data_IF_077809366546
#
_entry.id   IF_077809366546
#
_cell.length_a   1.000
_cell.length_b   1.000
_cell.length_c   1.000
_cell.angle_alpha   90.00
_cell.angle_beta   90.00
_cell.angle_gamma   90.00
#
_symmetry.space_group_name_H-M   'P 1'
#
loop_
_entity.id
_entity.type
_entity.pdbx_description
1 polymer ?
#
# COMPACT_ATOMS: atom_id res chain seq x y z
N UNK A 1 -19.10 3.29 4.11
CA UNK A 1 -18.29 3.27 4.84
C UNK A 1 -17.46 4.49 4.83
N UNK A 2 -17.39 5.39 5.70
CA UNK A 2 -16.74 6.65 5.88
C UNK A 2 -15.53 6.41 6.45
N UNK A 3 -15.12 5.07 6.86
CA UNK A 3 -13.46 4.79 7.56
C UNK A 3 -13.75 3.12 7.72
N UNK A 4 -12.45 2.60 6.70
CA UNK A 4 -12.52 1.13 7.16
C UNK A 4 -11.14 0.97 7.57
N UNK A 5 -11.02 0.16 8.99
CA UNK A 5 -9.85 -0.75 9.09
C UNK A 5 -9.62 -2.27 8.98
N UNK A 6 -8.42 -2.56 8.02
CA UNK A 6 -8.36 -4.21 8.12
C UNK A 6 -7.40 -4.87 8.01
N UNK A 7 -7.23 -5.69 8.60
CA UNK A 7 -6.58 -6.95 9.16
C UNK A 7 -5.97 -8.34 7.86
N UNK A 8 -4.89 -8.17 7.37
CA UNK A 8 -4.95 -9.35 6.55
C UNK A 8 -3.49 -10.17 7.03
N UNK A 9 -4.04 -11.50 6.85
CA UNK A 9 -2.52 -12.28 7.46
C UNK A 9 -2.71 -13.00 6.00
N UNK A 10 -1.22 -13.31 5.39
CA UNK A 10 -1.07 -14.07 4.26
C UNK A 10 -0.31 -15.22 4.95
N UNK A 11 -0.32 -16.14 3.28
CA UNK A 11 -0.05 -17.31 4.16
C UNK A 11 1.37 -18.00 4.17
N UNK A 12 2.23 -16.86 4.09
CA UNK A 12 3.76 -16.89 4.23
C UNK A 12 4.11 -16.35 6.15
N UNK A 13 2.78 -15.54 6.53
CA UNK A 13 2.59 -14.77 7.79
C UNK A 13 2.74 -13.52 8.11
N UNK A 14 3.17 -12.78 6.90
CA UNK A 14 3.01 -11.42 6.70
C UNK A 14 1.63 -11.49 7.22
N UNK A 15 1.97 -9.57 7.67
CA UNK A 15 0.42 -9.17 8.43
C UNK A 15 0.08 -7.66 7.85
N UNK A 16 -0.73 -7.46 6.87
CA UNK A 16 -0.80 -6.23 6.36
C UNK A 16 -1.91 -5.84 7.15
N UNK A 17 -1.78 -4.07 7.93
CA UNK A 17 -3.11 -3.40 8.38
C UNK A 17 -3.38 -2.51 7.42
N UNK A 18 -4.31 -2.41 6.91
CA UNK A 18 -5.23 -1.12 6.05
C UNK A 18 -5.86 -0.29 6.77
N UNK A 19 -5.97 0.95 6.38
CA UNK A 19 -6.91 1.97 7.08
C UNK A 19 -7.26 2.50 5.69
N UNK A 20 -8.09 3.16 5.71
CA UNK A 20 -9.02 4.08 4.49
C UNK A 20 -9.74 5.09 5.62
N UNK A 21 -10.10 6.24 4.93
CA UNK A 21 -11.14 7.39 5.98
C UNK A 21 -11.46 8.60 4.65
N UNK A 22 -12.47 8.73 4.26
CA UNK A 22 -12.92 9.66 3.19
C UNK A 22 -13.16 10.96 4.11
N UNK A 23 -12.99 10.90 5.61
CA UNK A 23 -13.88 11.43 6.36
C UNK A 23 -12.52 12.35 7.46
N UNK A 24 -11.45 11.69 6.83
CA UNK A 24 -10.43 12.47 7.13
C UNK A 24 -9.76 13.81 7.37
N UNK A 25 -9.51 15.34 8.71
CA UNK A 25 -9.50 16.07 8.38
C UNK A 25 -8.22 16.54 7.48
N UNK A 26 -6.88 15.56 7.40
CA UNK A 26 -5.51 15.54 6.80
C UNK A 26 -5.66 14.36 5.46
N UNK A 27 -4.92 14.98 4.84
CA UNK A 27 -4.84 14.57 3.77
C UNK A 27 -3.33 13.16 3.71
N UNK A 28 -3.58 11.97 4.48
CA UNK A 28 -2.55 11.16 4.79
C UNK A 28 -2.61 9.63 3.27
N UNK A 29 -1.58 9.77 2.51
CA UNK A 29 -1.06 8.50 2.20
C UNK A 29 0.33 8.02 2.72
N UNK A 30 0.54 6.93 3.39
CA UNK A 30 1.51 6.56 4.20
C UNK A 30 1.99 5.04 3.97
N UNK A 31 3.12 4.33 3.60
CA UNK A 31 3.27 2.79 3.52
C UNK A 31 4.40 2.65 4.71
N UNK A 32 4.19 1.96 5.69
CA UNK A 32 5.15 1.77 6.55
C UNK A 32 5.43 -0.29 6.60
N UNK A 33 6.67 -0.49 6.60
CA UNK A 33 6.99 -1.76 6.20
C UNK A 33 7.89 -2.20 7.71
N UNK A 34 7.86 -3.00 7.97
CA UNK A 34 8.29 -3.57 9.30
C UNK A 34 9.13 -4.54 8.99
N UNK A 35 10.33 -4.96 9.10
CA UNK A 35 11.40 -6.35 8.96
C UNK A 35 12.08 -6.55 10.68
N UNK A 36 12.76 -7.71 10.49
CA UNK A 36 13.29 -7.65 11.64
C UNK A 36 14.39 -6.73 12.21
N UNK A 37 15.32 -6.06 11.82
CA UNK A 37 16.16 -4.89 11.84
C UNK A 37 16.06 -3.68 11.34
N UNK A 38 14.76 -3.71 10.35
CA UNK A 38 14.47 -2.56 9.64
C UNK A 38 12.86 -1.84 9.60
N UNK A 39 12.59 -0.33 9.51
CA UNK A 39 11.55 0.36 9.50
C UNK A 39 12.08 0.61 8.17
N UNK A 40 10.95 0.77 6.87
CA UNK A 40 10.94 1.95 5.82
C UNK A 40 9.59 2.45 6.11
N UNK A 41 9.79 3.94 5.79
CA UNK A 41 8.35 4.63 5.73
C UNK A 41 8.55 5.30 4.39
N UNK A 42 7.64 5.89 3.83
CA UNK A 42 6.78 6.13 2.76
C UNK A 42 6.03 7.12 2.81
N UNK A 43 6.07 8.16 2.72
CA UNK A 43 5.17 9.55 2.57
C UNK A 43 4.95 9.94 1.10
N UNK A 44 3.49 9.63 0.51
CA UNK A 44 2.82 9.78 -0.74
C UNK A 44 2.69 11.39 -0.97
N UNK A 45 2.20 12.28 0.16
CA UNK A 45 1.70 13.34 -0.26
C UNK A 45 3.29 14.52 -0.12
N UNK A 46 4.33 13.65 0.89
CA UNK A 46 5.54 14.32 0.75
C UNK A 46 6.45 14.26 -0.44
N UNK A 47 6.02 13.05 -0.74
CA UNK A 47 6.80 12.18 -1.37
C UNK A 47 8.39 12.09 -0.91
N UNK A 48 8.39 11.33 0.29
CA UNK A 48 9.63 11.15 0.96
C UNK A 48 9.54 9.79 1.34
N UNK A 49 10.74 9.37 1.58
CA UNK A 49 11.15 7.79 1.84
C UNK A 49 12.53 7.46 2.97
N UNK A 50 12.18 7.06 3.90
CA UNK A 50 13.30 6.35 4.87
C UNK A 50 13.37 4.87 5.45
N UNK A 51 14.51 5.15 5.23
CA UNK A 51 15.04 3.50 6.08
C UNK A 51 15.66 3.85 7.38
N UNK A 52 14.96 3.26 8.62
CA UNK A 52 15.86 3.07 9.61
C UNK A 52 16.02 1.73 9.72
N UNK A 53 17.15 1.67 10.24
CA UNK A 53 18.10 0.34 10.47
C UNK A 53 18.39 0.47 11.78
N UNK A 54 17.95 -0.96 12.36
CA UNK A 54 18.39 -0.98 13.74
C UNK A 54 20.52 -1.76 13.41
N UNK A 55 21.11 -1.01 14.16
CA UNK A 55 22.59 -0.96 14.40
C UNK A 55 23.37 -0.97 16.06
N UNK A 56 23.63 -2.28 16.59
CA UNK A 56 23.90 -2.35 17.77
C UNK A 56 22.59 -1.59 18.50
N UNK A 57 23.58 -0.57 19.23
CA UNK A 57 22.46 -0.06 20.29
C UNK A 57 21.19 1.35 20.02
N UNK A 58 21.57 1.64 18.24
CA UNK A 58 21.39 2.80 17.84
C UNK A 58 20.12 2.16 16.96
N UNK A 59 19.53 3.14 16.09
CA UNK A 59 19.08 3.50 14.59
C UNK A 59 19.42 4.20 13.85
N UNK A 60 19.93 4.01 13.09
CA UNK A 60 20.41 4.52 11.99
C UNK A 60 19.34 4.99 10.63
N UNK A 61 18.99 6.40 10.67
CA UNK A 61 18.02 7.01 9.97
C UNK A 61 18.68 7.34 8.39
N UNK A 62 18.05 6.95 6.90
CA UNK A 62 19.03 7.16 5.75
C UNK A 62 17.43 7.21 5.15
N UNK A 63 17.51 8.87 4.22
CA UNK A 63 16.92 9.31 3.16
C UNK A 63 16.99 8.44 2.43
N UNK A 64 15.77 7.76 1.49
CA UNK A 64 16.06 7.13 0.31
C UNK A 64 15.75 8.61 -0.69
N UNK A 65 16.50 8.42 -1.84
CA UNK A 65 16.53 9.58 -2.62
C UNK A 65 14.86 9.48 -3.55
N UNK A 66 14.31 10.28 -3.86
CA UNK A 66 12.16 10.06 -4.66
C UNK A 66 12.38 11.17 -5.28
N UNK A 67 12.77 10.77 -6.51
CA UNK A 67 12.95 11.97 -8.39
C UNK A 67 11.09 11.94 -7.75
N UNK A 68 11.29 13.26 -7.70
CA UNK A 68 9.55 13.83 -7.51
C UNK A 68 8.86 14.04 -9.32
N UNK A 69 8.24 12.56 -9.56
CA UNK A 69 7.52 13.06 -10.56
C UNK A 69 6.14 12.73 -10.30
N UNK A 70 5.12 12.97 -11.77
CA UNK A 70 3.66 12.99 -11.36
C UNK A 70 3.47 11.43 -12.03
N UNK A 71 3.08 10.81 -10.93
CA UNK A 71 2.71 9.08 -11.26
C UNK A 71 2.04 8.87 -12.49
N UNK A 72 0.52 9.91 -12.82
CA UNK A 72 -0.29 9.26 -14.27
C UNK A 72 1.02 9.75 -15.44
N UNK A 73 1.56 10.70 -15.64
CA UNK A 73 2.10 10.52 -16.86
C UNK A 73 2.94 9.58 -16.91
N UNK A 74 3.93 8.88 -15.89
CA UNK A 74 4.49 8.11 -15.69
C UNK A 74 4.10 6.83 -15.79
N UNK A 75 2.81 6.57 -15.59
CA UNK A 75 1.72 4.66 -15.63
C UNK A 75 1.46 5.10 -17.36
N UNK A 76 1.47 6.17 -18.00
CA UNK A 76 0.68 6.23 -19.24
C UNK A 76 2.20 5.91 -20.48
N UNK A 77 3.48 6.74 -20.05
CA UNK A 77 4.51 6.57 -20.35
C UNK A 77 4.91 4.93 -20.32
N UNK A 78 5.01 4.47 -19.37
CA UNK A 78 5.32 2.77 -19.05
C UNK A 78 4.30 1.89 -20.21
N UNK A 79 2.74 2.30 -19.85
CA UNK A 79 2.01 2.16 -20.61
C UNK A 79 2.24 1.85 -22.30
N UNK A 80 2.71 2.94 -23.00
CA UNK A 80 3.36 2.93 -24.10
C UNK A 80 4.24 2.18 -24.50
N UNK A 81 5.33 2.18 -23.60
CA UNK A 81 6.71 1.94 -23.71
C UNK A 81 6.73 0.08 -23.74
N UNK A 82 5.06 -0.49 -23.06
CA UNK A 82 5.25 -1.77 -23.21
C UNK A 82 4.52 -2.16 -24.50
N UNK A 83 3.82 -1.37 -25.18
CA UNK A 83 2.68 -1.90 -26.43
C UNK A 83 4.19 -1.84 -27.30
N UNK A 84 4.80 -0.87 -27.21
CA UNK A 84 5.93 -0.61 -28.18
C UNK A 84 7.30 -1.51 -28.39
N UNK A 85 7.56 -2.10 -26.60
CA UNK A 85 8.99 -2.80 -26.62
C UNK A 85 8.32 -4.52 -26.27
N UNK A 86 7.35 -4.57 -26.26
CA UNK A 86 6.40 -5.83 -25.86
C UNK A 86 6.85 -6.41 -24.22
N UNK A 87 6.96 -5.37 -24.07
CA UNK A 87 7.49 -5.35 -22.17
C UNK A 87 6.10 -6.13 -21.66
N UNK A 88 6.43 -6.54 -20.28
CA UNK A 88 5.73 -7.25 -19.34
C UNK A 88 5.09 -5.72 -18.44
N UNK A 89 3.88 -5.34 -18.10
CA UNK A 89 3.71 -4.41 -17.15
C UNK A 89 4.24 -4.34 -16.01
N UNK A 90 4.49 -3.41 -15.12
CA UNK A 90 4.44 -3.74 -13.80
C UNK A 90 3.76 -4.27 -12.72
N UNK A 91 2.21 -3.70 -13.22
CA UNK A 91 0.92 -4.57 -12.89
C UNK A 91 0.20 -5.24 -13.89
N UNK A 92 0.32 -6.58 -14.22
CA UNK A 92 -0.43 -7.07 -14.96
C UNK A 92 -1.82 -7.14 -14.86
N UNK A 93 -2.77 -7.38 -15.58
CA UNK A 93 -4.46 -7.51 -15.33
C UNK A 93 -4.93 -9.04 -14.29
N UNK A 94 -3.61 -9.88 -14.69
CA UNK A 94 -3.71 -11.01 -13.44
C UNK A 94 -3.89 -10.46 -12.10
N UNK A 95 -2.81 -9.39 -11.75
CA UNK A 95 -2.28 -8.65 -10.33
C UNK A 95 -3.69 -8.16 -9.84
N UNK A 96 -4.45 -6.88 -11.48
CA UNK A 96 -5.55 -5.84 -10.50
C UNK A 96 -6.74 -6.81 -10.63
N UNK A 97 -6.96 -7.85 -11.22
CA UNK A 97 -7.87 -8.91 -10.73
C UNK A 97 -7.50 -9.63 -9.24
N UNK A 98 -6.74 -10.18 -9.23
CA UNK A 98 -6.50 -10.37 -7.75
C UNK A 98 -6.60 -9.36 -6.51
N UNK A 99 -5.83 -8.60 -6.82
CA UNK A 99 -6.31 -7.05 -6.07
C UNK A 99 -7.80 -6.75 -5.50
N UNK A 100 -8.70 -6.92 -6.85
CA UNK A 100 -9.95 -6.38 -6.69
C UNK A 100 -10.88 -7.41 -5.98
N UNK A 101 -10.46 -9.36 -6.23
CA UNK A 101 -10.90 -10.48 -5.13
C UNK A 101 -10.51 -9.92 -4.01
N UNK A 102 -9.43 -9.95 -3.75
CA UNK A 102 -9.31 -9.12 -2.09
C UNK A 102 -9.78 -7.98 -1.55
N UNK A 103 -10.18 -6.80 -2.21
CA UNK A 103 -11.16 -6.30 -2.14
C UNK A 103 -12.54 -6.31 -1.71
N UNK A 104 -13.07 -6.84 -3.06
CA UNK A 104 -14.32 -7.81 -2.93
C UNK A 104 -14.51 -8.38 -1.39
N UNK A 105 -13.62 -9.34 -1.00
CA UNK A 105 -13.58 -9.88 -0.11
C UNK A 105 -13.73 -9.41 1.09
N UNK A 106 -13.34 -8.14 1.79
CA UNK A 106 -12.88 -7.33 2.72
C UNK A 106 -14.39 -6.75 2.53
N UNK A 107 -15.09 -5.90 1.34
CA UNK A 107 -16.42 -5.68 1.18
C UNK A 107 -17.36 -6.61 2.03
N UNK A 108 -17.07 -7.87 1.59
CA UNK A 108 -18.43 -8.64 2.01
C UNK A 108 -18.24 -8.58 3.70
N UNK A 109 -16.57 -9.19 4.28
CA UNK A 109 -17.03 -9.20 5.57
C UNK A 109 -17.02 -8.21 6.29
N UNK A 110 -17.32 -6.77 5.82
CA UNK A 110 -17.72 -5.55 6.57
C UNK A 110 -18.88 -6.13 6.77
N UNK A 111 -19.87 -6.52 5.95
CA UNK A 111 -21.35 -6.31 5.86
C UNK A 111 -21.42 -7.48 6.70
N UNK A 112 -20.89 -8.66 6.23
CA UNK A 112 -21.46 -9.98 7.51
C UNK A 112 -21.05 -9.20 9.05
N UNK A 113 -20.43 -8.88 8.96
CA UNK A 113 -20.01 -8.38 10.59
C UNK A 113 -20.77 -7.20 10.94
N UNK A 114 -21.50 -6.58 10.49
CA UNK A 114 -21.96 -5.90 10.35
C UNK A 114 -23.29 -6.10 10.75
N UNK A 115 -23.86 -7.30 10.38
CA UNK A 115 -25.53 -7.89 10.54
C UNK A 115 -25.32 -8.88 11.94
N UNK A 116 -24.36 -9.17 12.74
CA UNK A 116 -23.88 -9.59 13.71
C UNK A 116 -24.61 -9.00 14.86
N UNK A 117 -25.38 -7.87 14.88
CA UNK A 117 -25.60 -7.40 16.27
C UNK A 117 -27.37 -7.21 15.78
N UNK A 118 -27.67 -8.48 16.54
CA UNK A 118 -28.95 -8.18 16.88
C UNK A 118 -29.12 -8.26 18.15
N UNK A 119 -30.32 -7.02 18.90
CA UNK A 119 -30.47 -6.71 19.98
C UNK A 119 -31.79 -7.77 20.01
#
# INVERSE_FOLDING_TARGET
EDIASVRITFENGCVANLTASRVSEDVMRKIRIFQKNTYISLDYVNQEAFIYKKHEHQILKHSLPIEKEQPLPKELEHFLDCIIDDKVPYVTGKEGAQALKVALQIIDHIWTSRQTISL
#
